data_IF_801233304228
#
_entry.id   IF_801233304228
#
_cell.length_a   1.000
_cell.length_b   1.000
_cell.length_c   1.000
_cell.angle_alpha   90.00
_cell.angle_beta   90.00
_cell.angle_gamma   90.00
#
_symmetry.space_group_name_H-M   'P 1'
#
loop_
_entity.id
_entity.type
_entity.pdbx_description
1 polymer ?
#
# COMPACT_ATOMS: atom_id res chain seq x y z
N UNK A 1 -1.06 3.51 -5.10
CA UNK A 1 -1.77 1.95 -4.89
C UNK A 1 -1.39 1.55 -3.33
N UNK A 2 -1.95 0.96 -2.65
CA UNK A 2 -1.83 0.05 -1.03
C UNK A 2 -2.01 -1.24 -1.27
N UNK A 3 -1.41 -1.90 -0.37
CA UNK A 3 -1.76 -3.56 -0.59
C UNK A 3 -2.24 -4.22 0.96
N UNK A 4 -3.03 -4.79 1.34
CA UNK A 4 -3.54 -5.43 2.49
C UNK A 4 -2.49 -6.69 2.46
N UNK A 5 -1.27 -6.59 3.60
CA UNK A 5 -0.57 -7.91 3.89
C UNK A 5 -1.83 -9.24 4.33
N UNK A 6 -2.70 -9.01 4.67
CA UNK A 6 -3.58 -9.83 5.48
C UNK A 6 -4.20 -10.87 4.09
N UNK A 7 -4.88 -9.87 3.43
CA UNK A 7 -5.81 -10.26 1.94
C UNK A 7 -5.04 -10.25 0.64
N UNK A 8 -4.12 -9.51 0.52
CA UNK A 8 -3.34 -9.54 -0.94
C UNK A 8 -3.92 -8.82 -1.35
N UNK A 9 -4.81 -8.03 -1.33
CA UNK A 9 -5.76 -6.83 -2.41
C UNK A 9 -5.21 -5.68 -2.96
N UNK A 10 -4.96 -5.17 -3.66
CA UNK A 10 -4.67 -4.24 -4.31
C UNK A 10 -5.41 -2.91 -4.25
N UNK A 11 -5.31 -1.41 -3.65
CA UNK A 11 -6.57 -0.87 -3.96
C UNK A 11 -5.73 0.75 -3.74
N UNK A 12 -6.69 2.03 -4.48
CA UNK A 12 -6.16 2.94 -4.16
C UNK A 12 -6.37 3.73 -3.10
N UNK A 13 -6.20 4.73 -2.48
CA UNK A 13 -6.31 5.41 -1.49
C UNK A 13 -6.88 6.54 -1.19
N UNK A 14 -7.49 7.00 -2.82
CA UNK A 14 -9.21 7.72 -3.04
C UNK A 14 -10.24 6.74 -2.38
N UNK A 15 -10.40 5.33 -1.83
CA UNK A 15 -11.85 5.39 -1.94
C UNK A 15 -11.12 5.01 -0.09
N UNK A 16 -9.93 5.39 0.68
CA UNK A 16 -10.01 4.89 2.13
C UNK A 16 -10.61 6.33 3.03
N UNK A 17 -11.48 6.69 3.66
CA UNK A 17 -12.29 7.02 4.55
C UNK A 17 -11.43 6.87 6.20
N UNK A 18 -10.89 5.61 6.27
CA UNK A 18 -10.51 5.03 7.27
C UNK A 18 -8.70 3.67 7.04
N UNK A 19 -7.86 4.07 7.56
CA UNK A 19 -7.00 3.10 7.69
C UNK A 19 -6.86 1.70 7.86
N UNK A 20 -8.11 1.27 7.11
CA UNK A 20 -8.32 -0.20 7.15
C UNK A 20 -8.76 -0.88 5.76
N UNK A 21 -8.63 -2.29 5.60
CA UNK A 21 -8.71 -2.97 4.54
C UNK A 21 -10.43 -3.34 4.14
N UNK A 22 -10.74 -2.80 2.81
CA UNK A 22 -12.77 -2.98 3.27
C UNK A 22 -12.53 -4.33 3.06
N UNK A 23 -11.82 -5.12 2.40
CA UNK A 23 -12.08 -6.22 1.83
C UNK A 23 -12.54 -7.24 3.59
N UNK A 24 -11.30 -7.00 4.43
CA UNK A 24 -10.68 -7.81 5.33
C UNK A 24 -10.67 -7.41 6.90
N UNK A 25 -10.49 -6.41 6.82
CA UNK A 25 -10.90 -5.24 8.04
C UNK A 25 -9.37 -4.87 8.71
N UNK A 26 -8.51 -5.65 8.33
CA UNK A 26 -7.48 -5.44 8.37
C UNK A 26 -6.55 -3.72 8.68
N UNK A 27 -6.07 -3.43 9.49
CA UNK A 27 -5.67 -2.18 10.14
C UNK A 27 -4.55 -1.43 9.21
N UNK A 28 -3.58 -2.44 9.11
CA UNK A 28 -2.12 -2.38 8.57
C UNK A 28 -1.96 -2.31 7.30
N UNK A 29 -1.80 -0.85 5.98
CA UNK A 29 -1.46 -1.30 4.83
C UNK A 29 -0.97 -0.94 4.14
N UNK A 30 0.35 -1.35 2.88
CA UNK A 30 1.29 -1.45 2.44
C UNK A 30 1.46 -0.20 1.44
N UNK A 31 2.35 0.52 1.46
CA UNK A 31 2.35 1.09 -0.16
C UNK A 31 2.92 0.82 -0.65
N UNK A 32 2.67 0.26 -2.17
CA UNK A 32 3.45 -0.03 -2.97
C UNK A 32 4.50 0.59 -3.51
N UNK A 33 5.76 -0.26 -3.70
CA UNK A 33 7.24 0.59 -4.01
C UNK A 33 6.39 0.97 -5.71
N UNK A 34 6.60 2.23 -6.15
CA UNK A 34 6.70 2.96 -7.28
C UNK A 34 7.24 1.96 -8.44
N UNK A 35 7.11 1.53 -9.66
CA UNK A 35 8.16 1.01 -10.23
C UNK A 35 9.38 2.26 -10.89
N UNK A 36 9.07 3.35 -10.47
CA UNK A 36 10.84 4.22 -10.99
C UNK A 36 11.83 4.10 -10.28
N UNK A 37 12.85 3.40 -10.70
CA UNK A 37 14.26 3.34 -9.92
C UNK A 37 14.49 4.44 -9.27
N UNK A 38 14.84 4.35 -8.07
CA UNK A 38 15.27 5.35 -7.36
C UNK A 38 17.19 5.70 -7.37
N UNK A 39 17.70 6.35 -7.87
CA UNK A 39 19.07 6.38 -8.23
C UNK A 39 19.23 7.21 -6.38
N UNK A 40 20.72 6.20 -5.82
CA UNK A 40 21.29 6.21 -4.49
C UNK A 40 23.11 6.03 -4.89
N UNK A 41 23.34 7.37 -4.72
CA UNK A 41 24.44 7.64 -4.49
C UNK A 41 25.32 7.10 -3.08
N UNK A 42 26.51 6.12 -3.52
CA UNK A 42 27.46 6.04 -2.72
C UNK A 42 28.20 6.75 -1.87
N UNK A 43 28.31 6.88 -1.11
CA UNK A 43 29.99 7.54 -0.48
C UNK A 43 30.96 6.60 -0.30
#
# INVERSE_FOLDING_TARGET
MYVCPKCGKKFQTGELEFVRCPYCGAKVLFKETPPTAKKVSTD
#
